data_IF_705780172580
#
_entry.id   IF_705780172580
#
_cell.length_a   1.000
_cell.length_b   1.000
_cell.length_c   1.000
_cell.angle_alpha   90.00
_cell.angle_beta   90.00
_cell.angle_gamma   90.00
#
_symmetry.space_group_name_H-M   'P 1'
#
loop_
_entity.id
_entity.type
_entity.pdbx_description
1 polymer ?
#
# COMPACT_ATOMS: atom_id res chain seq x y z
N UNK A 1 -1.51 10.93 -51.24
CA UNK A 1 -2.45 11.05 -50.26
C UNK A 1 -1.87 11.27 -49.14
N UNK A 2 -2.19 12.28 -48.44
CA UNK A 2 -1.84 12.04 -46.45
C UNK A 2 -2.72 11.95 -45.80
N UNK A 3 -2.50 10.79 -44.99
CA UNK A 3 -3.22 10.43 -44.47
C UNK A 3 -3.67 10.42 -43.01
N UNK A 4 -4.73 10.82 -43.05
CA UNK A 4 -5.88 11.43 -41.58
C UNK A 4 -4.83 10.79 -40.74
N UNK A 5 -5.14 11.28 -39.52
CA UNK A 5 -4.86 11.00 -37.64
C UNK A 5 -6.15 11.27 -37.36
N UNK A 6 -6.16 10.26 -36.19
CA UNK A 6 -7.81 10.51 -35.24
C UNK A 6 -7.04 11.33 -34.42
N UNK A 7 -7.94 12.70 -33.91
CA UNK A 7 -8.18 13.46 -32.92
C UNK A 7 -9.07 13.47 -31.62
N UNK A 8 -8.87 13.95 -30.70
CA UNK A 8 -9.95 13.88 -29.56
C UNK A 8 -9.55 14.77 -28.80
N UNK A 9 -11.04 15.21 -28.17
CA UNK A 9 -10.40 16.27 -27.15
C UNK A 9 -10.44 15.96 -25.68
N UNK A 10 -9.53 15.90 -24.88
CA UNK A 10 -9.14 15.83 -23.61
C UNK A 10 -10.55 16.14 -22.55
N UNK A 11 -11.41 17.12 -22.86
CA UNK A 11 -12.41 17.85 -22.19
C UNK A 11 -13.58 17.37 -22.47
N UNK A 12 -14.37 16.41 -23.60
CA UNK A 12 -15.33 16.26 -23.68
C UNK A 12 -15.46 14.98 -24.57
N UNK A 13 -14.12 14.19 -25.28
CA UNK A 13 -14.35 13.13 -25.90
C UNK A 13 -14.69 13.44 -27.32
N UNK A 14 -15.06 14.39 -27.70
CA UNK A 14 -15.68 14.76 -28.94
C UNK A 14 -13.99 13.85 -29.66
N UNK A 15 -14.02 13.06 -31.12
CA UNK A 15 -13.14 13.13 -31.57
C UNK A 15 -12.99 13.87 -33.26
N UNK A 16 -12.51 13.82 -33.94
CA UNK A 16 -12.10 14.25 -35.41
C UNK A 16 -11.01 13.81 -36.26
N UNK A 17 -10.63 14.18 -37.41
CA UNK A 17 -10.29 13.70 -38.24
C UNK A 17 -9.04 14.64 -39.09
N UNK A 18 -8.10 14.50 -38.71
CA UNK A 18 -6.85 15.82 -39.13
C UNK A 18 -5.93 15.18 -40.50
N UNK A 19 -5.03 16.26 -41.27
CA UNK A 19 -4.14 15.78 -42.06
C UNK A 19 -3.20 16.75 -41.11
N UNK A 20 -3.14 17.36 -40.45
CA UNK A 20 -2.35 18.60 -40.03
C UNK A 20 -2.73 18.91 -38.01
N UNK A 21 -1.59 19.14 -37.20
CA UNK A 21 -2.37 18.87 -35.94
C UNK A 21 -3.00 20.26 -35.39
N UNK A 22 -2.22 20.93 -36.46
CA UNK A 22 -2.39 22.92 -35.92
C UNK A 22 -4.16 23.05 -36.36
N UNK A 23 -4.60 22.18 -36.86
CA UNK A 23 -6.28 21.83 -37.80
C UNK A 23 -6.85 21.21 -36.51
N UNK A 24 -6.51 20.72 -35.55
CA UNK A 24 -7.06 19.53 -34.97
C UNK A 24 -7.54 20.88 -33.41
N UNK A 25 -8.65 21.76 -33.66
CA UNK A 25 -9.26 22.56 -32.17
C UNK A 25 -10.53 22.01 -32.27
N UNK A 26 -11.04 21.59 -31.10
CA UNK A 26 -12.27 20.99 -30.23
C UNK A 26 -13.84 22.48 -30.85
N UNK A 27 -14.41 21.86 -31.60
CA UNK A 27 -15.31 22.86 -32.00
C UNK A 27 -16.37 23.39 -30.61
N UNK A 28 -16.75 22.55 -29.68
CA UNK A 28 -17.01 22.83 -28.59
C UNK A 28 -16.60 23.25 -26.96
N UNK A 29 -15.20 23.37 -27.38
CA UNK A 29 -13.96 23.35 -26.17
C UNK A 29 -13.17 24.58 -26.44
N UNK A 30 -13.23 24.95 -27.69
CA UNK A 30 -12.24 25.52 -28.28
C UNK A 30 -10.68 25.35 -27.78
N UNK A 31 -10.10 24.38 -27.55
CA UNK A 31 -8.82 23.57 -27.33
C UNK A 31 -8.12 22.62 -28.29
N UNK A 32 -6.97 22.83 -28.40
CA UNK A 32 -6.42 22.05 -29.17
C UNK A 32 -6.54 20.21 -28.45
N UNK A 33 -6.72 19.66 -29.60
CA UNK A 33 -7.25 18.02 -29.18
C UNK A 33 -5.51 17.49 -29.46
N UNK A 34 -6.21 16.03 -29.14
CA UNK A 34 -4.98 15.51 -28.82
C UNK A 34 -4.77 14.31 -29.77
N UNK A 35 -3.39 13.88 -30.38
CA UNK A 35 -3.32 12.87 -31.38
C UNK A 35 -3.71 11.51 -30.25
N UNK A 36 -4.61 10.72 -31.48
CA UNK A 36 -4.55 9.04 -30.99
C UNK A 36 -3.70 8.33 -31.55
N UNK A 37 -2.34 7.13 -30.81
CA UNK A 37 -1.68 6.87 -31.57
C UNK A 37 -2.42 5.67 -32.07
N UNK A 38 -3.19 5.44 -32.93
CA UNK A 38 -3.88 4.53 -33.89
C UNK A 38 -3.82 5.07 -34.95
N UNK A 39 -4.03 3.76 -36.03
CA UNK A 39 -4.20 3.97 -37.44
C UNK A 39 -5.59 4.41 -37.78
N UNK A 40 -5.86 5.26 -38.78
CA UNK A 40 -6.83 5.95 -39.09
C UNK A 40 -7.97 4.61 -39.45
N UNK A 41 -7.24 3.31 -40.08
CA UNK A 41 -8.65 2.20 -40.56
C UNK A 41 -8.45 1.71 -39.20
N UNK A 42 -7.93 1.38 -38.21
CA UNK A 42 -8.37 0.33 -37.35
C UNK A 42 -9.02 0.99 -36.30
N UNK A 43 -9.12 2.47 -36.16
CA UNK A 43 -9.92 3.52 -35.66
C UNK A 43 -11.59 3.23 -35.83
N UNK A 44 -11.95 3.44 -37.58
CA UNK A 44 -12.86 2.97 -37.97
C UNK A 44 -13.08 1.55 -38.00
N UNK A 45 -12.72 0.58 -38.10
CA UNK A 45 -13.06 -0.91 -37.64
C UNK A 45 -13.86 -0.84 -36.04
N UNK A 46 -13.33 0.05 -35.04
CA UNK A 46 -13.74 0.23 -33.88
C UNK A 46 -15.34 0.24 -34.04
N UNK A 47 -16.42 -0.28 -33.17
CA UNK A 47 -17.63 0.00 -32.96
C UNK A 47 -17.73 1.35 -31.80
N UNK A 48 -19.16 1.80 -31.80
CA UNK A 48 -19.40 3.02 -31.18
C UNK A 48 -18.66 3.07 -29.69
N UNK A 49 -19.08 1.63 -29.05
CA UNK A 49 -18.61 1.47 -27.75
C UNK A 49 -17.36 1.58 -27.64
N UNK A 50 -16.87 0.63 -28.59
CA UNK A 50 -15.34 0.63 -28.10
C UNK A 50 -14.11 1.85 -28.39
N UNK A 51 -14.70 2.48 -29.24
CA UNK A 51 -13.98 4.21 -29.36
C UNK A 51 -14.44 4.91 -28.22
N UNK A 52 -15.60 5.23 -27.95
CA UNK A 52 -15.76 5.83 -26.34
C UNK A 52 -14.86 5.00 -25.34
N UNK A 53 -14.90 3.90 -24.90
CA UNK A 53 -13.57 3.45 -23.84
C UNK A 53 -12.55 3.84 -24.26
N UNK A 54 -12.14 3.60 -25.34
CA UNK A 54 -10.44 3.69 -25.85
C UNK A 54 -10.54 5.34 -25.43
N UNK A 55 -11.40 6.69 -25.73
CA UNK A 55 -10.93 7.95 -25.50
C UNK A 55 -11.43 7.94 -24.26
N UNK A 56 -12.09 7.57 -23.71
CA UNK A 56 -12.34 7.69 -21.72
C UNK A 56 -11.41 7.15 -21.47
N UNK A 57 -10.43 5.95 -21.66
CA UNK A 57 -9.13 5.67 -21.17
C UNK A 57 -7.75 6.57 -21.17
N UNK A 58 -7.85 7.21 -22.24
CA UNK A 58 -6.75 7.97 -23.03
C UNK A 58 -7.18 9.29 -22.01
N UNK A 59 -8.35 10.33 -21.71
CA UNK A 59 -8.58 11.16 -21.01
C UNK A 59 -8.26 10.75 -19.73
N UNK A 60 -8.50 9.55 -18.86
CA UNK A 60 -8.00 8.96 -18.22
C UNK A 60 -6.22 9.46 -17.56
N UNK A 61 -6.01 8.15 -18.89
CA UNK A 61 -4.91 8.59 -18.65
C UNK A 61 -3.79 9.51 -18.83
N UNK A 62 -4.43 10.83 -19.37
CA UNK A 62 -3.82 12.21 -19.63
C UNK A 62 -3.75 12.89 -18.17
N UNK A 63 -5.10 12.55 -17.21
CA UNK A 63 -5.61 13.52 -16.61
C UNK A 63 -5.30 12.68 -15.00
N UNK A 64 -3.82 13.03 -14.41
CA UNK A 64 -3.34 12.47 -13.50
C UNK A 64 -4.29 12.88 -12.07
N UNK A 65 -4.60 14.31 -11.82
CA UNK A 65 -5.03 14.65 -10.60
C UNK A 65 -7.04 13.99 -11.00
N UNK A 66 -7.81 13.88 -11.79
CA UNK A 66 -8.71 12.89 -11.59
C UNK A 66 -7.91 11.60 -10.88
N UNK A 67 -7.08 10.75 -11.55
CA UNK A 67 -7.29 9.42 -10.36
C UNK A 67 -6.85 9.96 -9.44
N UNK A 68 -5.81 10.17 -8.89
CA UNK A 68 -5.56 11.14 -7.58
C UNK A 68 -6.58 11.15 -6.91
N UNK A 69 -7.88 11.74 -7.42
CA UNK A 69 -9.09 11.98 -6.16
C UNK A 69 -10.00 11.05 -5.97
N UNK A 70 -9.83 10.20 -7.42
CA UNK A 70 -10.53 8.66 -7.28
C UNK A 70 -9.75 7.95 -6.26
N UNK A 71 -8.65 7.63 -6.45
CA UNK A 71 -7.51 6.90 -5.82
C UNK A 71 -7.69 6.99 -4.35
N UNK A 72 -7.83 8.60 -3.82
CA UNK A 72 -7.48 8.56 -2.41
C UNK A 72 -8.37 8.24 -1.58
N UNK A 73 -9.51 7.83 -1.21
CA UNK A 73 -9.96 7.14 -0.17
C UNK A 73 -9.81 5.99 -0.16
N UNK A 74 -9.79 5.16 -1.05
CA UNK A 74 -9.51 3.62 -1.08
C UNK A 74 -8.00 2.98 -0.39
N UNK A 75 -7.15 4.24 -0.69
CA UNK A 75 -6.07 4.33 -0.22
C UNK A 75 -5.44 4.90 1.59
N UNK A 76 -6.68 5.78 1.54
CA UNK A 76 -6.67 5.88 3.04
C UNK A 76 -7.33 5.39 3.94
N UNK A 77 -8.37 4.47 3.37
CA UNK A 77 -9.23 3.07 4.02
C UNK A 77 -8.60 1.76 4.16
N UNK A 78 -7.51 1.75 3.04
CA UNK A 78 -6.48 0.46 3.26
C UNK A 78 -5.63 0.91 4.32
N UNK A 79 -4.62 1.70 4.23
CA UNK A 79 -3.95 2.42 5.21
C UNK A 79 -4.46 2.14 6.89
N UNK A 80 -5.82 3.18 7.12
CA UNK A 80 -6.54 2.64 8.34
C UNK A 80 -6.92 1.26 8.23
N UNK A 81 -6.93 0.02 7.54
CA UNK A 81 -7.06 -1.12 7.79
C UNK A 81 -5.90 -1.68 8.20
N UNK A 82 -5.05 -1.72 7.46
CA UNK A 82 -3.62 -2.27 7.36
C UNK A 82 -3.00 -1.17 9.16
N UNK A 83 -3.18 -0.29 9.30
CA UNK A 83 -2.87 0.20 10.61
C UNK A 83 -3.63 -0.93 12.09
N UNK A 84 -5.05 -0.42 12.10
CA UNK A 84 -5.60 -1.32 12.80
C UNK A 84 -5.37 -2.92 12.83
N UNK A 85 -5.00 -3.31 12.43
CA UNK A 85 -4.70 -4.76 11.84
C UNK A 85 -2.95 -5.06 13.03
N UNK A 86 -2.03 -4.03 12.93
CA UNK A 86 -0.73 -3.77 12.95
C UNK A 86 -1.31 -3.31 14.44
N UNK A 87 -1.65 -2.32 14.86
CA UNK A 87 -1.99 -1.80 16.32
C UNK A 87 -2.23 -3.47 17.29
N UNK A 88 -3.52 -3.99 16.50
CA UNK A 88 -3.78 -5.51 17.62
C UNK A 88 -2.76 -6.12 17.81
N UNK A 89 -1.72 -6.61 17.17
CA UNK A 89 -0.41 -7.14 16.77
C UNK A 89 0.78 -6.89 17.73
N UNK A 90 0.54 -5.45 18.11
CA UNK A 90 1.40 -4.93 18.88
C UNK A 90 1.01 -4.88 20.24
N UNK A 91 -0.06 -4.48 20.64
CA UNK A 91 -0.84 -4.97 22.09
C UNK A 91 -0.89 -6.70 22.14
N UNK A 92 -1.34 -7.40 21.16
CA UNK A 92 -0.78 -9.13 21.58
C UNK A 92 0.79 -9.22 21.92
N UNK A 93 1.63 -8.72 21.03
CA UNK A 93 2.77 -8.84 21.55
C UNK A 93 3.72 -8.17 22.83
N UNK A 94 3.20 -7.02 23.18
CA UNK A 94 3.12 -6.37 24.52
C UNK A 94 2.88 -7.32 25.63
N UNK A 95 1.65 -7.63 25.75
CA UNK A 95 0.82 -8.72 25.94
C UNK A 95 1.41 -9.98 26.91
N UNK A 96 2.24 -10.68 25.89
CA UNK A 96 4.02 -11.99 25.38
C UNK A 96 4.51 -11.36 26.10
N UNK A 97 5.25 -10.34 26.10
CA UNK A 97 6.48 -10.00 26.73
C UNK A 97 5.98 -9.72 28.31
N UNK A 98 5.04 -9.09 28.63
CA UNK A 98 4.41 -8.85 30.12
C UNK A 98 4.47 -10.41 30.41
N UNK A 99 4.16 -11.42 30.30
CA UNK A 99 4.20 -12.43 30.82
C UNK A 99 5.34 -13.48 30.63
N UNK A 100 5.92 -12.88 29.82
CA UNK A 100 7.88 -13.36 29.74
C UNK A 100 8.75 -12.87 30.93
N UNK A 101 8.05 -11.59 31.16
CA UNK A 101 9.04 -10.50 31.98
C UNK A 101 8.40 -11.51 33.75
N UNK A 102 6.87 -11.54 33.64
CA UNK A 102 6.60 -11.96 34.83
C UNK A 102 7.51 -13.49 35.08
N UNK A 103 7.72 -14.06 33.88
CA UNK A 103 7.88 -15.31 33.90
C UNK A 103 9.86 -15.60 34.62
N UNK A 104 10.42 -14.14 34.08
CA UNK A 104 11.44 -14.29 34.44
C UNK A 104 11.48 -13.33 35.88
N UNK A 105 10.71 -12.48 36.73
CA UNK A 105 11.10 -12.27 37.50
C UNK A 105 10.75 -13.60 38.67
N UNK A 106 9.74 -14.28 38.42
CA UNK A 106 9.84 -15.42 38.80
C UNK A 106 10.95 -16.62 39.19
N UNK A 107 11.85 -16.56 37.89
CA UNK A 107 12.49 -17.48 38.14
C UNK A 107 14.03 -16.89 39.03
N UNK A 108 14.20 -15.60 38.95
CA UNK A 108 15.00 -14.61 39.91
C UNK A 108 14.55 -15.09 41.35
N UNK A 109 13.39 -14.51 41.38
CA UNK A 109 13.14 -15.44 43.08
C UNK A 109 12.65 -16.74 43.17
N UNK A 110 12.75 -17.31 42.64
CA UNK A 110 13.26 -19.24 43.10
C UNK A 110 14.62 -19.55 42.94
N UNK A 111 15.34 -18.68 42.06
CA UNK A 111 17.25 -19.27 42.02
C UNK A 111 17.40 -18.63 43.05
N UNK A 112 17.24 -17.39 43.50
CA UNK A 112 17.30 -16.69 45.00
C UNK A 112 17.21 -17.69 46.36
N UNK A 113 16.01 -18.11 46.16
CA UNK A 113 15.56 -19.01 47.25
C UNK A 113 16.53 -20.29 47.11
N UNK A 114 16.66 -20.64 45.97
CA UNK A 114 17.71 -22.20 46.04
C UNK A 114 18.99 -21.76 46.62
N UNK A 115 19.78 -20.48 46.25
CA UNK A 115 20.62 -20.57 46.10
C UNK A 115 20.68 -20.09 47.76
N UNK A 116 20.34 -19.74 48.53
CA UNK A 116 20.23 -19.34 50.08
C UNK A 116 20.33 -20.57 50.87
N UNK A 117 19.53 -21.38 50.82
CA UNK A 117 19.13 -22.84 50.97
C UNK A 117 20.29 -23.79 50.65
N UNK A 118 20.92 -23.78 49.75
CA UNK A 118 22.47 -23.96 49.30
C UNK A 118 23.88 -23.62 50.15
N UNK A 119 23.85 -22.14 50.32
CA UNK A 119 24.75 -21.92 51.39
C UNK A 119 24.33 -22.08 52.95
N UNK A 120 22.85 -22.19 53.33
CA UNK A 120 22.58 -22.89 54.80
C UNK A 120 22.80 -24.42 54.65
N UNK A 121 22.96 -25.46 54.02
CA UNK A 121 23.34 -26.27 53.87
C UNK A 121 25.14 -26.91 53.84
N UNK A 122 25.29 -25.91 52.94
CA UNK A 122 27.06 -25.83 53.30
C UNK A 122 27.61 -24.86 54.43
N UNK A 123 27.02 -24.81 55.27
CA UNK A 123 27.53 -24.18 56.58
C UNK A 123 27.01 -25.20 57.37
N UNK A 124 25.60 -25.98 57.47
CA UNK A 124 25.44 -27.62 58.31
C UNK A 124 26.80 -28.48 57.93
N UNK A 125 26.86 -28.56 56.89
CA UNK A 125 27.87 -29.43 56.59
C UNK A 125 29.29 -29.15 56.75
N UNK A 126 29.62 -27.68 57.02
CA UNK A 126 31.18 -27.56 57.33
C UNK A 126 31.21 -27.54 59.29
N UNK A 127 29.79 -27.00 59.68
CA UNK A 127 30.12 -27.41 61.24
C UNK A 127 29.84 -28.67 61.60
N UNK A 128 29.35 -29.95 60.79
CA UNK A 128 29.45 -31.34 60.92
C UNK A 128 30.96 -31.58 60.67
N UNK A 129 31.73 -31.14 59.72
CA UNK A 129 32.96 -31.83 59.40
C UNK A 129 33.82 -31.50 60.77
N UNK A 130 33.58 -30.03 61.29
CA UNK A 130 34.71 -29.85 62.65
C UNK A 130 34.20 -30.86 64.05
N UNK A 131 33.13 -31.50 64.08
CA UNK A 131 32.91 -31.65 65.42
C UNK A 131 33.09 -33.41 65.15
N UNK A 132 33.65 -33.79 64.03
CA UNK A 132 34.39 -34.81 63.90
C UNK A 132 36.21 -35.34 63.83
N UNK A 133 36.51 -33.93 64.02
CA UNK A 133 37.98 -34.35 64.13
C UNK A 133 38.08 -33.54 65.36
#
# INVERSE_FOLDING_TARGET
>A
MRELSVYFCRKCGRYAYYQLPKNAVCPACNISMTQLHISYHDFMDLGHEERDRLISREIIKNSPTFIKRITSPDKLYNQKELVGLLTSKVEELEADNQKLNETVEWMHATIWEQLNKIKELEREVQDLKSVKD
#
